data_IF_956346184309
#
_entry.id   IF_956346184309
#
_cell.length_a   1.000
_cell.length_b   1.000
_cell.length_c   1.000
_cell.angle_alpha   90.00
_cell.angle_beta   90.00
_cell.angle_gamma   90.00
#
_symmetry.space_group_name_H-M   'P 1'
#
loop_
_entity.id
_entity.type
_entity.pdbx_description
1 polymer ?
#
# COMPACT_ATOMS: atom_id res chain seq x y z
N UNK A 1 12.25 3.43 -18.31
CA UNK A 1 11.09 3.60 -17.65
C UNK A 1 11.06 4.65 -16.64
N UNK A 2 10.95 5.60 -16.57
CA UNK A 2 11.11 6.43 -15.36
C UNK A 2 10.32 6.10 -14.18
N UNK A 3 11.06 6.20 -12.80
CA UNK A 3 9.87 5.99 -11.45
C UNK A 3 8.67 6.58 -11.52
N UNK A 4 7.77 6.35 -10.94
CA UNK A 4 6.36 6.76 -10.37
C UNK A 4 6.02 7.36 -11.68
N UNK A 5 6.34 7.15 -13.23
CA UNK A 5 5.75 7.66 -14.38
C UNK A 5 3.88 7.25 -14.67
N UNK A 6 3.37 8.29 -14.57
CA UNK A 6 1.67 7.87 -14.25
C UNK A 6 1.57 7.06 -15.54
N UNK A 7 2.09 6.61 -16.62
CA UNK A 7 1.69 6.02 -18.02
C UNK A 7 2.59 4.79 -17.64
N UNK A 8 2.99 4.30 -17.12
CA UNK A 8 3.39 2.99 -16.50
C UNK A 8 2.74 2.32 -16.47
N UNK A 9 1.46 2.46 -15.73
CA UNK A 9 0.15 1.29 -15.85
C UNK A 9 -0.36 1.08 -16.69
N UNK A 10 -0.34 1.36 -17.50
CA UNK A 10 -0.84 1.34 -18.98
C UNK A 10 -0.53 0.70 -19.97
N UNK A 11 1.25 0.63 -20.36
CA UNK A 11 1.95 -0.01 -20.77
C UNK A 11 1.56 -0.90 -21.24
N UNK A 12 1.32 -2.12 -20.43
CA UNK A 12 1.17 -3.95 -20.55
C UNK A 12 0.25 -4.32 -19.81
N UNK A 13 -0.82 -5.26 -20.23
CA UNK A 13 -2.06 -6.16 -19.41
C UNK A 13 -1.06 -6.32 -18.53
N UNK A 14 0.03 -6.93 -18.18
CA UNK A 14 0.90 -7.02 -16.77
C UNK A 14 0.57 -6.23 -15.92
N UNK A 15 1.16 -4.87 -16.46
CA UNK A 15 1.81 -3.82 -15.68
C UNK A 15 0.13 -3.05 -14.91
N UNK A 16 -1.04 -3.62 -15.71
CA UNK A 16 -2.39 -3.29 -15.29
C UNK A 16 -2.51 -3.83 -14.16
N UNK A 17 -2.48 -5.62 -14.56
CA UNK A 17 -2.46 -6.47 -13.06
C UNK A 17 -2.03 -5.95 -12.05
N UNK A 18 -0.80 -5.99 -12.04
CA UNK A 18 -0.09 -5.47 -11.05
C UNK A 18 -0.99 -4.12 -10.09
N UNK A 19 -0.85 -3.02 -11.10
CA UNK A 19 -1.15 -2.12 -11.00
C UNK A 19 -2.66 -2.34 -10.08
N UNK A 20 -3.69 -2.96 -10.42
CA UNK A 20 -5.16 -3.55 -10.20
C UNK A 20 -4.43 -3.92 -8.77
N UNK A 21 -4.10 -5.57 -8.54
CA UNK A 21 -3.68 -6.00 -6.99
C UNK A 21 -2.90 -4.84 -6.05
N UNK A 22 -1.78 -4.14 -6.23
CA UNK A 22 -1.37 -3.26 -5.42
C UNK A 22 -2.31 -2.18 -5.06
N UNK A 23 -3.34 -1.45 -5.65
CA UNK A 23 -4.80 -0.60 -5.60
C UNK A 23 -5.61 -1.15 -4.64
N UNK A 24 -5.86 -2.60 -4.67
CA UNK A 24 -6.74 -3.30 -4.00
C UNK A 24 -6.05 -3.50 -2.49
N UNK A 25 -4.88 -4.00 -2.32
CA UNK A 25 -3.86 -4.43 -1.36
C UNK A 25 -3.70 -2.75 -0.18
N UNK A 26 -3.52 -1.27 -1.53
CA UNK A 26 -3.80 0.05 -1.10
C UNK A 26 -4.81 0.47 -0.08
N UNK A 27 -5.94 0.29 -0.72
CA UNK A 27 -7.28 0.34 -0.41
C UNK A 27 -7.25 -0.51 1.21
N UNK A 28 -7.36 -1.43 1.13
CA UNK A 28 -7.35 -2.55 2.23
C UNK A 28 -6.73 -2.11 3.23
N UNK A 29 -5.37 -1.69 3.41
CA UNK A 29 -4.67 -0.68 4.07
C UNK A 29 -5.23 0.25 4.64
N UNK A 30 -5.22 0.92 3.70
CA UNK A 30 -5.65 2.28 4.39
C UNK A 30 -7.37 2.48 4.77
N UNK A 31 -7.85 1.87 4.76
CA UNK A 31 -9.28 1.44 5.98
C UNK A 31 -9.39 0.83 6.46
N UNK A 32 -7.91 -0.32 6.66
CA UNK A 32 -7.84 -1.04 8.16
C UNK A 32 -7.20 0.20 9.16
N UNK A 33 -6.17 1.11 8.49
CA UNK A 33 -5.95 1.69 9.24
C UNK A 33 -6.61 2.80 9.98
N UNK A 34 -7.60 3.08 8.80
CA UNK A 34 -8.30 4.14 9.48
C UNK A 34 -9.30 4.05 10.78
N UNK A 35 -10.07 2.78 10.55
CA UNK A 35 -10.96 1.97 11.50
C UNK A 35 -9.93 1.80 13.45
N UNK A 36 -8.82 1.51 12.64
CA UNK A 36 -7.80 1.26 13.98
C UNK A 36 -7.59 2.77 14.33
N UNK A 37 -7.51 3.26 13.82
CA UNK A 37 -7.36 5.12 14.52
C UNK A 37 -8.31 5.63 14.99
N UNK A 38 -9.60 5.17 14.22
CA UNK A 38 -11.13 5.81 14.90
C UNK A 38 -11.57 4.72 16.17
N UNK A 39 -11.26 3.71 16.29
CA UNK A 39 -11.61 2.78 17.42
C UNK A 39 -10.90 3.32 18.22
N UNK A 40 -9.45 3.49 18.09
CA UNK A 40 -8.27 3.99 19.20
C UNK A 40 -8.62 4.76 19.95
N UNK A 41 -9.17 5.98 18.89
CA UNK A 41 -9.77 7.26 19.31
C UNK A 41 -10.82 7.20 19.78
N UNK A 42 -11.95 6.39 19.89
CA UNK A 42 -12.97 6.13 20.88
C UNK A 42 -12.17 5.55 21.74
N UNK A 43 -11.65 5.00 21.86
CA UNK A 43 -10.56 4.17 23.38
C UNK A 43 -9.97 4.93 24.37
N UNK A 44 -10.02 6.24 24.00
CA UNK A 44 -8.78 7.39 24.88
C UNK A 44 -9.87 8.20 25.81
N UNK A 45 -11.52 7.94 25.31
CA UNK A 45 -11.95 8.51 26.19
C UNK A 45 -12.55 7.88 27.41
N UNK A 46 -11.98 6.76 28.03
CA UNK A 46 -11.65 6.39 29.55
C UNK A 46 -10.56 5.94 29.19
N UNK A 47 -10.21 6.05 30.97
CA UNK A 47 -8.44 5.98 31.07
C UNK A 47 -8.75 4.10 31.40
N UNK A 48 -9.74 3.50 31.61
CA UNK A 48 -9.30 1.95 31.94
C UNK A 48 -8.91 1.05 30.01
N UNK A 49 -9.34 2.04 28.79
CA UNK A 49 -9.23 1.51 27.80
C UNK A 49 -8.00 2.07 26.97
N UNK A 50 -7.46 2.86 27.61
CA UNK A 50 -6.40 3.76 27.16
C UNK A 50 -4.73 2.79 26.84
N UNK A 51 -5.03 1.67 27.50
CA UNK A 51 -4.00 0.81 27.21
C UNK A 51 -3.95 -0.36 25.42
N UNK A 52 -5.38 -0.46 25.37
CA UNK A 52 -5.95 -1.38 24.33
C UNK A 52 -6.18 0.19 23.30
N UNK A 53 -6.23 1.02 23.34
CA UNK A 53 -6.28 2.17 22.48
C UNK A 53 -4.83 2.49 21.60
N UNK A 54 -3.82 2.22 22.93
CA UNK A 54 -2.40 2.84 22.36
C UNK A 54 -2.08 1.63 21.40
N UNK A 55 -2.36 0.37 21.54
CA UNK A 55 -2.31 -0.55 20.44
C UNK A 55 -2.96 -0.93 19.22
N UNK A 56 -4.02 -0.50 19.42
CA UNK A 56 -5.12 0.18 18.04
C UNK A 56 -4.07 0.97 17.09
N UNK A 57 -3.91 2.42 17.69
CA UNK A 57 -2.92 3.25 17.31
C UNK A 57 -1.98 3.01 16.70
N UNK A 58 -0.94 2.36 17.53
CA UNK A 58 0.18 1.22 17.33
C UNK A 58 0.39 0.46 15.52
N UNK A 59 -0.32 -0.35 15.46
CA UNK A 59 -1.08 -1.49 14.33
C UNK A 59 -1.59 -0.24 13.18
N UNK A 60 -2.33 0.41 13.31
CA UNK A 60 -3.12 1.49 12.36
C UNK A 60 -1.91 2.22 12.10
N UNK A 61 -0.85 2.50 12.50
CA UNK A 61 0.37 3.31 12.03
C UNK A 61 1.20 2.22 11.48
N UNK A 62 1.60 1.13 11.59
CA UNK A 62 2.32 0.35 11.35
C UNK A 62 1.47 -0.20 9.28
N UNK A 63 0.43 -0.31 9.59
CA UNK A 63 -0.77 -0.52 8.53
C UNK A 63 -0.39 1.01 8.14
N UNK A 64 -0.51 2.07 8.01
CA UNK A 64 -0.52 4.07 7.51
C UNK A 64 0.62 3.37 6.61
N UNK A 65 1.66 3.14 7.56
CA UNK A 65 3.16 2.92 6.92
C UNK A 65 3.74 1.91 6.22
N UNK A 66 2.49 0.82 5.99
CA UNK A 66 2.66 -0.10 4.48
C UNK A 66 2.37 0.30 3.00
N UNK A 67 1.91 1.91 3.76
CA UNK A 67 1.27 2.58 1.78
C UNK A 67 2.10 2.93 1.03
N UNK A 68 3.72 3.55 2.05
CA UNK A 68 4.09 3.39 0.61
C UNK A 68 5.54 2.25 0.39
N UNK A 69 5.45 1.43 0.94
CA UNK A 69 6.27 0.50 0.86
C UNK A 69 5.30 -0.93 -0.53
N UNK A 70 3.97 -0.10 -0.50
CA UNK A 70 3.14 -0.94 -1.82
C UNK A 70 3.73 -0.33 -2.55
N UNK A 71 3.88 0.76 -2.85
CA UNK A 71 3.80 1.73 -3.93
C UNK A 71 4.97 1.33 -4.40
N UNK A 72 6.76 1.20 -3.21
CA UNK A 72 7.63 0.91 -4.16
C UNK A 72 7.57 -0.06 -4.74
N UNK A 73 7.40 -1.55 -3.80
CA UNK A 73 6.92 -2.64 -4.70
C UNK A 73 6.36 -2.82 -5.92
N UNK A 74 5.40 -1.79 -6.16
CA UNK A 74 4.74 -1.41 -7.25
C UNK A 74 5.72 -1.16 -8.30
N UNK A 75 6.73 -0.04 -8.14
CA UNK A 75 7.66 0.48 -9.12
C UNK A 75 8.63 -0.69 -9.19
N UNK A 76 9.00 -1.73 -8.39
CA UNK A 76 10.37 -2.24 -7.97
C UNK A 76 9.27 -3.75 -9.25
N UNK A 77 8.28 -3.97 -9.21
CA UNK A 77 7.92 -4.62 -10.09
C UNK A 77 7.61 -4.24 -12.00
N UNK A 78 7.77 -3.21 -11.58
CA UNK A 78 7.92 -2.18 -12.84
C UNK A 78 8.75 -2.34 -13.59
N UNK A 79 9.55 -2.28 -12.78
CA UNK A 79 11.45 -2.12 -13.93
C UNK A 79 11.34 -3.65 -14.05
N UNK A 80 11.14 -4.39 -13.10
CA UNK A 80 11.77 -5.77 -13.50
C UNK A 80 10.96 -6.11 -14.80
N UNK A 81 9.19 -5.79 -14.82
CA UNK A 81 8.92 -6.18 -15.78
C UNK A 81 9.06 -5.26 -17.13
N UNK A 82 9.67 -4.26 -17.57
CA UNK A 82 10.35 -3.86 -18.48
C UNK A 82 11.48 -3.89 -18.72
N UNK A 83 12.44 -4.51 -17.84
CA UNK A 83 13.64 -5.77 -18.11
C UNK A 83 13.34 -6.78 -18.71
N UNK A 84 12.38 -7.41 -18.87
CA UNK A 84 11.99 -9.09 -19.36
C UNK A 84 11.29 -8.56 -20.75
N UNK A 85 10.35 -7.35 -21.02
CA UNK A 85 10.72 -6.89 -22.27
C UNK A 85 11.58 -6.65 -23.46
N UNK A 86 12.86 -5.75 -22.22
CA UNK A 86 13.90 -5.59 -23.19
C UNK A 86 14.94 -6.65 -23.73
N UNK A 87 14.88 -8.14 -22.61
CA UNK A 87 15.18 -9.34 -23.05
C UNK A 87 14.72 -10.18 -23.55
N UNK A 88 13.48 -10.37 -23.65
CA UNK A 88 12.39 -11.13 -24.78
C UNK A 88 12.41 -10.75 -26.18
N UNK A 89 13.34 -9.74 -26.63
CA UNK A 89 13.42 -8.96 -27.52
C UNK A 89 15.04 -9.62 -28.33
N UNK A 90 14.47 -10.20 -29.41
CA UNK A 90 15.34 -10.39 -30.56
C UNK A 90 14.41 -9.29 -31.63
#
# INVERSE_FOLDING_TARGET
MALFHPDNRNRSDRHKKIYAYCEIAYTFVDVSAALLFVVGSILFFNDATVTIGTWLFLIGSILFGMRPTIKLYREIMYIRLGDYEDVAGK
#
